data_IF_459622987243
#
_entry.id   IF_459622987243
#
_cell.length_a   1.000
_cell.length_b   1.000
_cell.length_c   1.000
_cell.angle_alpha   90.00
_cell.angle_beta   90.00
_cell.angle_gamma   90.00
#
_symmetry.space_group_name_H-M   'P 1'
#
loop_
_entity.id
_entity.type
_entity.pdbx_description
1 polymer ?
#
# COMPACT_ATOMS: atom_id res chain seq x y z
N UNK A 1 -18.68 16.97 -0.11
CA UNK A 1 -17.64 15.60 -0.25
C UNK A 1 -17.99 14.72 0.59
N UNK A 2 -18.56 13.20 -0.16
CA UNK A 2 -18.95 12.01 1.23
C UNK A 2 -18.17 11.01 0.13
N UNK A 3 -16.81 10.84 0.74
CA UNK A 3 -16.10 9.49 0.04
C UNK A 3 -16.51 7.96 0.54
N UNK A 4 -17.41 7.71 1.45
CA UNK A 4 -18.16 6.51 1.36
C UNK A 4 -16.93 5.51 2.62
N UNK A 5 -15.50 5.53 2.36
CA UNK A 5 -14.67 5.41 2.86
C UNK A 5 -12.95 6.03 2.78
N UNK A 6 -12.49 5.28 3.71
CA UNK A 6 -11.17 6.19 4.02
C UNK A 6 -9.87 5.30 4.54
N UNK A 7 -8.44 5.90 4.00
CA UNK A 7 -7.61 5.76 4.35
C UNK A 7 -7.07 6.11 5.69
N UNK A 8 -7.82 5.83 7.12
CA UNK A 8 -7.37 6.52 8.35
C UNK A 8 -5.60 6.46 8.75
N UNK A 9 -5.23 7.16 9.05
CA UNK A 9 -4.01 7.32 9.83
C UNK A 9 -3.20 8.12 10.81
N UNK A 10 -3.12 7.59 11.86
CA UNK A 10 -2.37 8.51 12.91
C UNK A 10 -0.94 9.07 13.16
N UNK A 11 -0.95 9.50 14.09
CA UNK A 11 0.44 10.02 14.26
C UNK A 11 1.77 9.42 14.56
N UNK A 12 1.72 8.03 15.02
CA UNK A 12 1.94 7.19 15.13
C UNK A 12 2.36 6.52 13.76
N UNK A 13 1.49 6.22 13.03
CA UNK A 13 1.19 5.74 11.67
C UNK A 13 2.83 6.44 10.93
N UNK A 14 3.18 7.63 11.19
CA UNK A 14 3.75 8.57 9.96
C UNK A 14 5.36 8.52 10.95
N UNK A 15 5.43 8.48 12.26
CA UNK A 15 6.53 7.81 12.77
C UNK A 15 6.76 6.70 12.76
N UNK A 16 5.97 5.50 12.60
CA UNK A 16 6.55 4.11 11.36
C UNK A 16 6.98 4.11 10.34
N UNK A 17 6.19 5.06 9.71
CA UNK A 17 6.99 5.57 7.89
C UNK A 17 8.08 6.02 8.54
N UNK A 18 8.54 7.06 9.06
CA UNK A 18 9.97 7.93 9.02
C UNK A 18 10.87 6.61 9.39
N UNK A 19 10.53 6.12 10.52
CA UNK A 19 11.30 4.72 11.11
C UNK A 19 11.51 3.63 9.84
N UNK A 20 10.79 3.07 9.08
CA UNK A 20 10.74 2.44 7.91
C UNK A 20 11.81 3.53 6.49
N UNK A 21 11.46 4.38 6.55
CA UNK A 21 12.57 4.86 5.61
C UNK A 21 14.14 5.21 5.91
N UNK A 22 14.35 4.91 7.35
CA UNK A 22 16.09 5.02 7.98
C UNK A 22 16.07 6.16 8.86
N UNK A 23 15.23 7.07 9.16
CA UNK A 23 15.60 7.57 10.57
C UNK A 23 15.44 7.19 11.72
N UNK A 24 16.29 7.11 12.35
CA UNK A 24 16.58 6.43 14.15
C UNK A 24 15.49 7.49 15.06
N UNK A 25 15.41 6.86 16.02
CA UNK A 25 14.48 7.28 17.34
C UNK A 25 15.26 8.79 17.86
N UNK A 26 16.68 9.01 17.48
CA UNK A 26 16.99 10.49 18.14
C UNK A 26 16.27 11.32 16.92
N UNK A 27 16.21 11.14 15.67
CA UNK A 27 15.97 12.70 14.76
C UNK A 27 14.52 12.27 14.63
N UNK A 28 13.46 10.93 15.15
CA UNK A 28 12.27 11.13 15.23
C UNK A 28 11.56 11.66 16.80
N UNK A 29 12.67 12.36 17.67
CA UNK A 29 12.07 12.86 19.38
C UNK A 29 12.12 13.93 18.66
N UNK A 30 12.70 14.84 17.64
CA UNK A 30 12.48 15.82 17.60
C UNK A 30 11.41 16.61 16.89
N UNK A 31 10.18 15.54 16.31
CA UNK A 31 9.35 15.67 15.63
C UNK A 31 7.86 15.07 17.03
N UNK A 32 8.54 14.27 17.79
CA UNK A 32 7.34 13.74 18.74
C UNK A 32 7.13 14.91 19.68
N UNK A 33 5.64 15.24 19.79
CA UNK A 33 4.92 16.26 20.87
C UNK A 33 4.75 15.57 21.76
N UNK A 34 5.34 14.42 22.11
CA UNK A 34 5.29 13.66 23.55
C UNK A 34 6.60 13.59 24.43
N UNK A 35 5.92 13.68 25.94
CA UNK A 35 6.85 13.77 26.87
C UNK A 35 8.07 12.48 26.72
N UNK A 36 7.57 11.18 25.84
CA UNK A 36 7.48 10.09 26.01
C UNK A 36 9.16 9.75 24.42
N UNK A 37 9.95 9.61 24.12
CA UNK A 37 11.06 9.23 23.10
C UNK A 37 9.56 8.35 22.22
N UNK A 38 9.33 8.86 20.96
CA UNK A 38 8.97 7.87 20.50
C UNK A 38 10.69 6.50 20.06
N UNK A 39 10.18 5.24 20.45
CA UNK A 39 11.01 3.87 19.94
C UNK A 39 10.45 3.36 18.33
N UNK A 40 11.23 3.45 17.32
CA UNK A 40 11.46 2.63 16.39
C UNK A 40 10.98 1.00 16.84
N UNK A 41 9.66 0.95 16.17
CA UNK A 41 9.24 -0.89 16.26
C UNK A 41 10.53 -1.15 15.46
N UNK A 42 10.98 -2.19 15.65
CA UNK A 42 11.81 -3.41 14.35
C UNK A 42 10.54 -4.07 12.99
N UNK A 43 9.51 -3.95 13.61
CA UNK A 43 8.68 -4.24 12.76
C UNK A 43 8.03 -2.72 11.78
N UNK A 44 8.56 -1.79 11.70
CA UNK A 44 8.65 -0.47 10.96
C UNK A 44 8.39 -1.11 9.15
N UNK A 45 7.75 -1.21 8.38
CA UNK A 45 7.58 -1.31 7.08
C UNK A 45 6.76 -0.66 6.36
N UNK A 46 7.61 0.20 5.12
CA UNK A 46 6.46 0.97 4.34
C UNK A 46 5.57 0.36 3.85
N UNK A 47 5.29 -1.25 3.55
CA UNK A 47 4.45 -2.54 3.13
C UNK A 47 3.09 -1.96 4.09
N UNK A 48 2.84 -1.46 5.04
CA UNK A 48 2.08 -1.18 6.07
C UNK A 48 1.37 -0.15 6.30
N UNK A 49 1.72 1.05 5.44
CA UNK A 49 1.78 2.25 5.49
C UNK A 49 0.46 2.59 5.30
N UNK A 50 -0.74 3.00 5.88
CA UNK A 50 -2.01 2.95 5.50
C UNK A 50 -2.18 4.05 4.03
N UNK A 51 -1.55 4.20 3.33
CA UNK A 51 -1.60 5.45 2.35
C UNK A 51 -2.49 4.94 1.28
N UNK A 52 -3.48 6.02 1.01
CA UNK A 52 -4.47 5.69 0.05
C UNK A 52 -3.81 5.23 -2.02
N UNK A 53 -2.83 5.04 -1.78
CA UNK A 53 -2.10 4.49 -3.11
C UNK A 53 -1.27 3.65 -2.51
N UNK A 54 -0.88 2.73 -4.02
CA UNK A 54 0.66 1.42 -3.87
C UNK A 54 1.30 1.96 -4.67
N UNK A 55 2.81 1.65 -4.03
CA UNK A 55 3.88 2.14 -4.77
C UNK A 55 5.07 1.15 -4.61
N UNK A 56 5.55 0.62 -5.59
CA UNK A 56 6.26 -0.49 -5.81
C UNK A 56 7.30 -0.27 -6.49
N UNK A 57 8.83 0.67 -6.00
CA UNK A 57 9.59 1.30 -7.48
C UNK A 57 10.50 0.05 -7.26
N UNK A 58 10.31 -0.90 -6.71
CA UNK A 58 11.47 -1.59 -7.33
C UNK A 58 10.70 -3.32 -6.85
N UNK A 59 9.86 -4.03 -7.69
CA UNK A 59 9.12 -5.08 -7.86
C UNK A 59 9.88 -6.50 -8.54
N UNK A 60 10.32 -7.81 -7.73
CA UNK A 60 10.93 -8.56 -8.13
C UNK A 60 10.25 -9.39 -7.46
N UNK A 61 9.75 -10.58 -8.34
CA UNK A 61 8.72 -11.63 -7.73
C UNK A 61 7.55 -10.87 -7.68
N UNK A 62 7.12 -11.69 -6.19
CA UNK A 62 6.04 -11.17 -5.45
C UNK A 62 5.73 -10.25 -4.23
N UNK A 63 4.85 -9.18 -4.30
CA UNK A 63 4.77 -7.88 -2.81
C UNK A 63 3.36 -8.28 -2.35
N UNK A 64 2.77 -8.31 -1.09
CA UNK A 64 1.50 -8.24 -0.55
C UNK A 64 1.80 -6.92 -0.20
N UNK A 65 0.99 -6.06 -0.20
CA UNK A 65 0.35 -4.57 0.90
C UNK A 65 -1.01 -5.26 1.53
N UNK A 66 -0.89 -4.53 3.07
CA UNK A 66 -1.94 -4.15 3.50
C UNK A 66 -2.74 -3.15 3.76
N UNK A 67 -3.66 -2.86 3.48
CA UNK A 67 -4.24 -1.57 3.89
C UNK A 67 -5.63 -1.83 4.48
N UNK A 68 -6.09 -0.62 5.43
CA UNK A 68 -7.62 -0.67 6.64
C UNK A 68 -8.26 0.45 5.83
N UNK A 69 -9.46 0.21 5.30
CA UNK A 69 -10.68 1.35 4.91
C UNK A 69 -11.28 1.16 6.51
N UNK A 70 -11.62 2.38 6.73
CA UNK A 70 -12.41 3.30 7.64
C UNK A 70 -13.82 3.26 7.13
N UNK A 71 -15.29 2.67 7.39
CA UNK A 71 -16.45 3.26 6.72
C UNK A 71 -16.71 5.27 7.59
N UNK A 72 -17.16 6.08 6.84
CA UNK A 72 -17.50 7.24 7.17
C UNK A 72 -18.65 7.70 6.85
N UNK A 73 -19.48 6.86 6.22
CA UNK A 73 -20.80 6.54 5.47
C UNK A 73 -21.97 5.90 6.24
N UNK A 74 -22.89 5.61 5.58
CA UNK A 74 -24.23 4.23 5.95
C UNK A 74 -23.41 3.26 5.55
N UNK A 75 -24.40 2.09 6.59
CA UNK A 75 -23.77 1.00 6.05
C UNK A 75 -23.57 0.59 4.91
N UNK A 76 -22.95 -0.37 3.84
CA UNK A 76 -22.89 -0.56 2.58
C UNK A 76 -21.77 -1.51 1.65
N UNK A 77 -21.83 -2.38 1.14
CA UNK A 77 -20.79 -3.47 1.04
C UNK A 77 -20.18 -3.15 -0.68
N UNK A 78 -19.23 -2.91 -0.62
CA UNK A 78 -18.23 -2.27 -1.53
C UNK A 78 -17.47 -3.38 -2.50
N UNK A 79 -17.38 -3.63 -3.71
CA UNK A 79 -16.56 -4.62 -4.73
C UNK A 79 -15.39 -4.05 -5.34
N UNK A 80 -14.18 -4.68 -4.98
CA UNK A 80 -13.22 -4.62 -5.46
C UNK A 80 -12.97 -4.39 -7.26
N UNK A 81 -12.43 -3.58 -8.05
CA UNK A 81 -11.83 -2.89 -9.25
C UNK A 81 -10.67 -3.31 -9.46
N UNK A 82 -10.14 -4.13 -9.99
CA UNK A 82 -8.73 -3.98 -10.22
C UNK A 82 -8.52 -3.81 -11.79
N UNK A 83 -7.80 -2.50 -11.84
CA UNK A 83 -6.85 -2.54 -13.19
C UNK A 83 -5.40 -2.78 -13.39
N UNK A 84 -5.19 -3.79 -13.70
CA UNK A 84 -3.56 -4.18 -13.70
C UNK A 84 -2.58 -3.69 -14.59
N UNK A 85 -1.48 -3.36 -14.46
CA UNK A 85 -0.54 -2.95 -15.89
C UNK A 85 -0.44 -4.37 -16.75
N UNK A 86 -0.08 -3.99 -18.33
CA UNK A 86 0.23 -5.40 -18.77
C UNK A 86 1.17 -5.95 -18.09
N UNK A 87 1.38 -7.71 -18.25
CA UNK A 87 2.01 -8.55 -17.88
C UNK A 87 2.20 -8.45 -16.43
N UNK A 88 1.38 -7.58 -15.21
CA UNK A 88 1.69 -7.69 -13.44
C UNK A 88 0.10 -8.83 -13.35
N UNK A 89 0.44 -9.12 -12.49
CA UNK A 89 -1.00 -9.88 -11.68
C UNK A 89 -0.85 -8.99 -10.65
N UNK A 90 -2.61 -8.41 -10.11
CA UNK A 90 -2.76 -7.70 -9.20
C UNK A 90 -3.90 -8.54 -8.62
N UNK A 91 -4.17 -8.70 -7.47
CA UNK A 91 -5.06 -9.79 -6.64
C UNK A 91 -5.11 -8.88 -5.45
N UNK A 92 -6.63 -8.71 -4.78
CA UNK A 92 -7.22 -8.80 -3.63
C UNK A 92 -7.36 -9.81 -3.25
N UNK A 93 -7.17 -9.59 -1.56
CA UNK A 93 -7.91 -11.13 -0.99
C UNK A 93 -8.91 -11.03 -1.20
N UNK A 94 -9.99 -10.37 -0.80
CA UNK A 94 -11.41 -9.95 -0.52
C UNK A 94 -11.76 -9.67 -1.65
N UNK A 95 -12.92 -10.01 -2.43
CA UNK A 95 -13.78 -9.10 -3.56
C UNK A 95 -14.92 -8.71 -3.27
N UNK A 96 -15.31 -8.52 -2.30
CA UNK A 96 -16.03 -7.66 -1.46
C UNK A 96 -15.77 -7.09 0.23
N UNK A 97 -16.04 -6.34 0.45
CA UNK A 97 -15.84 -5.77 1.93
C UNK A 97 -17.29 -5.18 2.30
N UNK A 98 -17.92 -5.74 3.58
CA UNK A 98 -18.67 -5.11 3.87
C UNK A 98 -18.84 -4.33 4.76
N UNK A 99 -19.13 -3.46 5.14
CA UNK A 99 -19.38 -2.19 6.45
C UNK A 99 -20.24 -2.26 7.10
N UNK A 100 -20.69 -2.13 8.12
CA UNK A 100 -21.85 -2.77 9.03
C UNK A 100 -22.51 -1.01 9.97
N UNK A 101 -21.24 -0.22 9.64
CA UNK A 101 -21.59 0.59 10.54
C UNK A 101 -20.45 1.97 10.26
N UNK A 102 -20.82 3.23 10.75
CA UNK A 102 -19.63 4.24 10.55
C UNK A 102 -18.83 3.95 11.59
N UNK A 103 -17.34 4.05 11.27
CA UNK A 103 -16.45 4.09 12.19
C UNK A 103 -15.80 2.59 11.78
N UNK A 104 -16.32 1.67 11.40
CA UNK A 104 -15.72 0.14 11.45
C UNK A 104 -14.64 0.20 10.33
N UNK A 105 -13.60 -0.70 10.75
CA UNK A 105 -12.67 -0.74 10.04
C UNK A 105 -12.42 -2.20 9.49
N UNK A 106 -11.81 -1.73 8.21
CA UNK A 106 -11.93 -3.53 7.68
C UNK A 106 -10.11 -3.36 7.18
N UNK A 107 -9.45 -4.38 7.38
CA UNK A 107 -8.15 -5.07 6.40
C UNK A 107 -8.59 -5.36 5.27
N UNK A 108 -7.60 -5.18 4.53
CA UNK A 108 -7.39 -6.49 3.20
C UNK A 108 -5.96 -6.21 2.68
N UNK A 109 -5.79 -7.31 1.89
CA UNK A 109 -4.70 -7.10 1.00
C UNK A 109 -4.30 -7.51 -0.20
N UNK A 110 -3.89 -6.17 -0.84
CA UNK A 110 -3.49 -6.41 -2.49
C UNK A 110 -1.86 -7.04 -2.62
N UNK A 111 -1.50 -8.25 -3.47
CA UNK A 111 -0.98 -8.86 -3.85
C UNK A 111 -0.72 -8.74 -5.04
N UNK A 112 0.17 -8.51 -5.89
CA UNK A 112 0.87 -7.90 -7.07
C UNK A 112 1.89 -8.66 -7.07
N UNK A 113 2.23 -9.32 -8.30
CA UNK A 113 3.22 -10.16 -8.82
C UNK A 113 3.64 -10.12 -10.38
N UNK A 114 4.87 -9.96 -10.85
CA UNK A 114 5.11 -10.06 -11.85
C UNK A 114 5.25 -11.46 -12.91
N UNK A 115 4.21 -11.50 -13.76
CA UNK A 115 3.92 -12.87 -14.86
C UNK A 115 4.95 -12.75 -15.45
N UNK A 116 6.34 -12.20 -15.82
CA UNK A 116 7.56 -12.59 -16.33
C UNK A 116 8.80 -11.83 -15.87
N UNK A 117 9.80 -12.88 -15.59
CA UNK A 117 10.97 -12.15 -15.38
C UNK A 117 11.36 -11.33 -16.65
N UNK A 118 11.52 -9.85 -16.30
CA UNK A 118 12.17 -9.04 -17.33
C UNK A 118 12.07 -7.37 -16.95
N UNK A 119 12.73 -7.00 -17.66
CA UNK A 119 13.32 -5.39 -16.94
C UNK A 119 12.01 -4.69 -18.05
N UNK A 120 11.30 -4.05 -17.10
CA UNK A 120 10.54 -2.68 -17.61
C UNK A 120 11.40 -1.77 -16.91
N UNK A 121 11.64 -0.97 -18.38
CA UNK A 121 12.55 0.37 -18.28
C UNK A 121 11.97 1.34 -18.09
N UNK A 122 10.62 1.40 -17.58
CA UNK A 122 9.38 2.46 -17.48
C UNK A 122 8.24 2.03 -16.33
N UNK A 123 7.70 3.07 -15.82
CA UNK A 123 6.77 2.76 -14.46
C UNK A 123 5.34 2.34 -15.56
N UNK A 124 5.01 1.42 -14.58
CA UNK A 124 3.62 0.87 -15.16
C UNK A 124 2.62 1.13 -14.15
N UNK A 125 1.18 1.33 -14.69
CA UNK A 125 0.65 1.89 -14.20
C UNK A 125 -1.10 0.89 -13.91
N UNK A 126 -1.32 1.28 -12.63
CA UNK A 126 -2.78 0.52 -12.72
C UNK A 126 -3.64 1.03 -11.29
N UNK A 127 -5.33 0.87 -10.86
CA UNK A 127 -5.20 0.96 -10.04
C UNK A 127 -6.44 0.07 -9.38
N UNK A 128 -6.29 0.50 -8.15
CA UNK A 128 -7.56 -0.57 -7.11
C UNK A 128 -8.77 0.51 -6.77
N UNK A 129 -9.96 0.09 -7.54
CA UNK A 129 -11.02 0.74 -6.65
C UNK A 129 -11.83 -0.24 -5.37
N UNK A 130 -12.88 0.39 -4.98
CA UNK A 130 -13.69 0.19 -3.77
C UNK A 130 -14.89 0.87 -4.43
N UNK A 131 -16.01 0.04 -4.84
CA UNK A 131 -17.16 0.91 -5.21
C UNK A 131 -18.57 -0.07 -4.31
N UNK A 132 -19.68 0.79 -4.07
CA UNK A 132 -21.09 0.05 -3.83
C UNK A 132 -22.08 0.65 -4.98
N UNK A 133 -21.21 1.56 -5.90
CA UNK A 133 -22.33 1.77 -7.04
C UNK A 133 -22.34 3.04 -6.73
N UNK A 134 -22.39 3.73 -5.60
CA UNK A 134 -22.36 5.28 -5.29
C UNK A 134 -21.04 5.80 -5.56
N UNK A 135 -20.44 5.16 -4.08
CA UNK A 135 -19.04 5.83 -3.74
C UNK A 135 -17.85 5.21 -5.02
N UNK A 136 -16.66 5.39 -5.21
CA UNK A 136 -15.57 5.11 -6.23
C UNK A 136 -14.43 5.56 -5.13
N UNK A 137 -13.98 4.53 -4.00
CA UNK A 137 -12.86 4.93 -3.54
C UNK A 137 -11.96 4.30 -3.99
N UNK A 138 -11.05 5.32 -4.63
CA UNK A 138 -10.07 4.91 -6.01
C UNK A 138 -8.77 5.45 -5.48
N UNK A 139 -7.60 4.03 -5.59
CA UNK A 139 -6.37 4.01 -5.27
C UNK A 139 -6.08 3.67 -6.64
N UNK A 140 -4.51 4.64 -6.99
CA UNK A 140 -3.55 4.19 -7.99
C UNK A 140 -2.48 3.94 -7.39
N UNK A 141 -2.08 2.56 -8.45
CA UNK A 141 -1.25 1.94 -8.18
C UNK A 141 0.29 2.10 -9.40
N UNK A 142 1.04 2.23 -8.85
CA UNK A 142 2.31 2.35 -9.70
C UNK A 142 3.74 1.71 -9.15
N UNK A 143 4.53 0.81 -10.06
CA UNK A 143 5.31 -0.16 -9.88
C UNK A 143 6.47 0.47 -11.03
N UNK A 144 7.52 -0.64 -10.85
CA UNK A 144 8.73 -0.79 -11.56
C UNK A 144 9.44 -2.20 -11.24
N UNK A 145 9.63 -2.90 -12.45
CA UNK A 145 10.16 -4.05 -12.57
C UNK A 145 11.93 -4.18 -12.06
N UNK A 146 12.17 -4.99 -10.93
CA UNK A 146 13.66 -4.88 -10.68
C UNK A 146 14.83 -5.23 -11.94
N UNK A 147 15.50 -4.48 -12.21
CA UNK A 147 16.68 -4.29 -12.93
C UNK A 147 16.92 -6.17 -12.83
N UNK A 148 17.16 -6.90 -13.70
CA UNK A 148 18.33 -8.08 -13.67
C UNK A 148 19.97 -7.65 -13.84
N UNK A 149 20.41 -7.93 -12.87
CA UNK A 149 22.05 -7.44 -13.11
C UNK A 149 22.55 -8.50 -14.23
N UNK A 150 22.98 -8.09 -15.56
CA UNK A 150 23.56 -9.32 -16.11
C UNK A 150 24.57 -10.05 -15.70
N UNK A 151 25.01 -11.04 -14.92
CA UNK A 151 26.29 -11.25 -14.30
C UNK A 151 27.48 -11.47 -15.80
N UNK A 152 27.97 -10.72 -15.50
CA UNK A 152 29.35 -10.10 -16.90
C UNK A 152 30.06 -11.75 -16.40
N UNK A 153 30.07 -11.72 -17.67
CA UNK A 153 31.38 -13.25 -18.51
C UNK A 153 31.92 -12.22 -18.07
N UNK A 154 33.23 -13.51 -17.10
CA UNK A 154 34.63 -13.88 -17.06
C UNK A 154 34.96 -14.54 -17.71
N UNK A 155 35.64 -13.77 -18.75
CA UNK A 155 36.79 -14.61 -18.86
C UNK A 155 37.82 -14.67 -18.52
N UNK A 156 38.26 -15.98 -18.08
CA UNK A 156 39.81 -16.01 -17.72
C UNK A 156 40.27 -17.04 -18.54
#
# INVERSE_FOLDING_TARGET
MKPGLVYDLTTNDYLNFLCAIGYNDSVISLFSESSVPYKCPKSANLVHFNYPSFTIPSLSGTVTLTRTLKNVGSPSTYKAQVRAPSGISVSVELDKLTVDSIGQEKSFQLTIKSKKAGVAKNYMFGKLTWTDGVHYVRSPLWLRLQQQKHRGWSIR
#
